data_IF_338484319672
#
_entry.id   IF_338484319672
#
_cell.length_a   1.000
_cell.length_b   1.000
_cell.length_c   1.000
_cell.angle_alpha   90.00
_cell.angle_beta   90.00
_cell.angle_gamma   90.00
#
_symmetry.space_group_name_H-M   'P 1'
#
loop_
_entity.id
_entity.type
_entity.pdbx_description
1 polymer ?
#
# COMPACT_ATOMS: atom_id res chain seq x y z
N UNK A 1 10.04 -5.94 -11.95
CA UNK A 1 8.91 -4.80 -11.49
C UNK A 1 9.93 -3.38 -10.70
N UNK A 2 10.68 -2.31 -11.29
CA UNK A 2 10.74 -1.10 -10.69
C UNK A 2 9.67 -0.48 -9.96
N UNK A 3 9.80 -0.85 -8.74
CA UNK A 3 8.44 0.08 -7.46
C UNK A 3 9.25 1.18 -7.51
N UNK A 4 8.36 1.83 -7.89
CA UNK A 4 8.84 4.04 -7.64
C UNK A 4 8.73 4.08 -6.04
N UNK A 5 9.63 4.73 -5.38
CA UNK A 5 9.37 5.22 -3.80
C UNK A 5 9.06 6.68 -4.09
N UNK A 6 8.10 6.95 -3.42
CA UNK A 6 7.56 8.73 -3.50
C UNK A 6 7.83 8.98 -1.80
N UNK A 7 8.34 10.17 -1.81
CA UNK A 7 7.77 11.09 -0.51
C UNK A 7 6.46 11.27 -0.08
N UNK A 8 5.93 11.15 1.24
CA UNK A 8 3.86 11.89 0.81
C UNK A 8 4.03 13.54 0.16
N UNK A 9 5.18 14.35 0.36
CA UNK A 9 4.54 15.40 0.14
C UNK A 9 4.91 15.67 -1.88
N UNK A 10 5.70 14.91 -2.59
CA UNK A 10 6.15 14.30 -3.29
C UNK A 10 4.75 13.72 -4.27
N UNK A 11 4.05 13.44 -3.57
CA UNK A 11 2.35 12.30 -4.65
C UNK A 11 1.45 13.08 -4.32
N UNK A 12 1.12 14.16 -4.90
CA UNK A 12 -0.22 14.96 -4.98
C UNK A 12 -1.39 14.16 -5.33
N UNK A 13 -2.62 14.06 -4.90
CA UNK A 13 -3.59 13.57 -6.00
C UNK A 13 -3.34 13.17 -7.43
N UNK A 14 -3.33 14.19 -7.90
CA UNK A 14 -2.84 14.17 -9.87
C UNK A 14 -2.06 13.07 -10.37
N UNK A 15 -0.79 12.98 -9.37
CA UNK A 15 0.30 12.01 -10.05
C UNK A 15 -0.42 10.31 -9.01
N UNK A 16 -0.80 10.63 -7.72
CA UNK A 16 -1.50 9.97 -7.26
C UNK A 16 -2.75 8.53 -8.32
N UNK A 17 -3.30 9.54 -8.66
CA UNK A 17 -4.33 8.93 -9.61
C UNK A 17 -3.62 8.14 -10.75
N UNK A 18 -2.79 9.33 -11.48
CA UNK A 18 -2.29 8.60 -12.98
C UNK A 18 -1.47 7.28 -12.43
N UNK A 19 -0.83 6.77 -11.69
CA UNK A 19 -0.11 5.41 -11.19
C UNK A 19 -1.30 4.82 -10.47
N UNK A 20 -2.15 5.08 -10.38
CA UNK A 20 -3.77 4.02 -9.75
C UNK A 20 -4.37 3.48 -11.44
N UNK A 21 -4.04 4.37 -12.11
CA UNK A 21 -4.89 4.25 -13.71
C UNK A 21 -3.98 3.38 -14.26
N UNK A 22 -2.68 3.85 -14.20
CA UNK A 22 -1.72 3.26 -14.54
C UNK A 22 -1.18 1.89 -14.59
N UNK A 23 -1.70 1.16 -12.93
CA UNK A 23 -1.37 -0.21 -12.71
C UNK A 23 -0.67 -0.19 -12.24
N UNK A 24 0.34 0.69 -11.36
CA UNK A 24 1.61 1.04 -11.16
C UNK A 24 1.50 0.48 -9.63
N UNK A 25 2.61 -0.04 -8.93
CA UNK A 25 2.79 -0.97 -7.83
C UNK A 25 3.70 0.51 -7.30
N UNK A 26 3.56 1.09 -6.52
CA UNK A 26 4.52 1.89 -5.37
C UNK A 26 4.64 2.25 -4.04
N UNK A 27 5.42 2.78 -3.12
CA UNK A 27 5.69 3.08 -1.86
C UNK A 27 5.50 4.33 -1.59
N UNK A 28 5.03 4.83 -0.88
CA UNK A 28 4.66 5.93 -0.20
C UNK A 28 5.50 5.83 1.22
N UNK A 29 6.91 6.54 1.36
CA UNK A 29 7.53 6.96 2.31
C UNK A 29 7.19 8.43 3.16
N UNK A 30 8.35 8.45 4.39
CA UNK A 30 8.26 9.37 5.57
C UNK A 30 6.59 9.99 5.42
N UNK A 31 5.63 8.83 5.74
CA UNK A 31 4.39 9.47 6.15
C UNK A 31 3.97 9.58 7.26
N UNK A 32 3.67 10.82 8.08
CA UNK A 32 3.75 11.03 9.76
C UNK A 32 2.91 10.08 10.11
N UNK A 33 3.10 9.72 11.68
CA UNK A 33 2.38 8.66 12.29
C UNK A 33 0.61 9.07 12.30
N UNK A 34 0.99 10.03 12.55
CA UNK A 34 -0.64 10.84 12.80
C UNK A 34 -1.70 10.89 11.29
N UNK A 35 -0.89 10.39 10.04
CA UNK A 35 -1.31 11.07 8.72
C UNK A 35 -1.63 9.96 8.02
N UNK A 36 -1.12 8.72 8.63
CA UNK A 36 -1.50 7.29 8.09
C UNK A 36 -3.12 6.97 7.47
N UNK A 37 -3.69 7.28 8.65
CA UNK A 37 -5.43 6.78 8.84
C UNK A 37 -5.49 7.82 7.32
N UNK A 38 -5.18 9.29 7.15
CA UNK A 38 -5.74 9.99 6.14
C UNK A 38 -5.50 9.99 5.20
N UNK A 39 -4.02 9.50 4.68
CA UNK A 39 -3.12 8.75 3.24
C UNK A 39 -4.23 7.70 3.22
N UNK A 40 -4.24 6.58 3.75
CA UNK A 40 -4.96 5.50 3.54
C UNK A 40 -6.75 5.45 3.30
N UNK A 41 -7.01 6.90 4.04
CA UNK A 41 -8.21 6.68 3.17
C UNK A 41 -8.62 7.52 2.08
N UNK A 42 -7.52 8.52 2.14
CA UNK A 42 -7.42 9.29 0.36
C UNK A 42 -6.98 7.92 -0.53
N UNK A 43 -6.25 7.04 -0.49
CA UNK A 43 -6.08 5.98 -1.17
C UNK A 43 -6.92 5.06 -1.53
N UNK A 44 -7.76 4.90 -0.68
CA UNK A 44 -9.10 4.01 -0.21
C UNK A 44 -10.46 4.96 -1.46
N UNK A 45 -10.55 5.94 -0.93
CA UNK A 45 -11.11 7.10 -1.84
C UNK A 45 -10.68 6.50 -3.41
N UNK A 46 -9.58 7.07 -4.08
CA UNK A 46 -9.66 7.29 -5.11
C UNK A 46 -9.73 5.93 -5.69
N UNK A 47 -8.99 4.66 -5.08
CA UNK A 47 -9.00 3.15 -5.69
C UNK A 47 -10.66 2.87 -6.22
N UNK A 48 -11.40 3.11 -5.34
CA UNK A 48 -12.99 2.92 -5.19
C UNK A 48 -13.35 3.77 -6.07
N UNK A 49 -13.24 5.11 -6.59
CA UNK A 49 -13.06 6.38 -7.53
C UNK A 49 -13.17 5.71 -8.68
N UNK A 50 -11.66 4.88 -9.04
CA UNK A 50 -11.94 3.97 -10.58
C UNK A 50 -12.59 2.65 -10.65
N UNK A 51 -13.90 2.35 -9.35
CA UNK A 51 -14.24 1.22 -9.72
C UNK A 51 -13.86 0.06 -9.11
N UNK A 52 -12.32 0.45 -8.44
CA UNK A 52 -11.09 -0.98 -8.21
C UNK A 52 -11.28 -1.15 -6.70
N UNK A 53 -11.28 -2.74 -6.16
CA UNK A 53 -11.90 -2.27 -5.27
C UNK A 53 -9.62 -3.03 -4.52
N UNK A 54 -9.85 -2.60 -2.71
CA UNK A 54 -8.64 -2.52 -2.39
C UNK A 54 -8.37 -3.23 -1.15
N UNK A 55 -7.58 -3.98 -0.81
CA UNK A 55 -7.33 -4.15 0.58
C UNK A 55 -6.03 -3.46 2.01
N UNK A 56 -7.08 -3.25 2.49
CA UNK A 56 -5.97 -2.35 3.67
C UNK A 56 -5.04 -3.27 4.60
N UNK A 57 -3.74 -3.33 4.73
CA UNK A 57 -2.95 -4.79 5.91
C UNK A 57 -2.02 -3.91 6.63
N UNK A 58 -2.27 -4.14 7.92
CA UNK A 58 -1.66 -3.53 8.97
C UNK A 58 -0.40 -4.88 9.39
N UNK A 59 1.29 -3.91 9.18
CA UNK A 59 2.22 -4.63 9.00
C UNK A 59 2.18 -4.86 11.01
N UNK A 60 1.55 -5.94 11.50
CA UNK A 60 1.22 -6.39 13.23
C UNK A 60 3.05 -7.00 13.10
N UNK A 61 3.40 -6.46 14.56
CA UNK A 61 4.61 -6.69 15.03
C UNK A 61 4.79 -8.17 15.14
N UNK A 62 4.87 -9.04 14.62
CA UNK A 62 5.04 -10.44 14.33
C UNK A 62 5.89 -10.73 13.09
N UNK A 63 6.27 -10.59 12.04
CA UNK A 63 7.69 -10.72 10.93
C UNK A 63 9.11 -9.82 10.90
N UNK A 64 9.17 -10.38 11.99
CA UNK A 64 10.79 -9.59 12.36
C UNK A 64 11.99 -10.81 11.65
N UNK A 65 11.50 -12.13 11.39
CA UNK A 65 12.39 -13.14 11.01
C UNK A 65 12.29 -13.75 9.14
N UNK A 66 12.71 -13.14 8.68
CA UNK A 66 13.72 -13.57 7.57
C UNK A 66 13.45 -12.74 6.43
N UNK A 67 14.88 -12.34 6.59
CA UNK A 67 15.60 -11.77 5.88
C UNK A 67 15.30 -10.08 4.96
N UNK A 68 16.11 -9.08 5.65
CA UNK A 68 16.42 -7.85 4.91
C UNK A 68 15.06 -6.79 4.46
N UNK A 69 15.39 -6.42 5.82
CA UNK A 69 13.82 -5.30 5.91
C UNK A 69 14.48 -3.33 5.95
N UNK A 70 15.54 -3.16 5.35
CA UNK A 70 16.70 -2.32 5.62
C UNK A 70 16.69 -1.23 3.75
N UNK A 71 15.80 -1.51 2.98
CA UNK A 71 16.16 -1.09 1.59
C UNK A 71 14.61 -1.74 0.95
N UNK A 72 14.67 -0.07 0.38
CA UNK A 72 13.35 0.36 -0.75
C UNK A 72 13.44 -0.95 -1.97
N UNK A 73 14.19 -1.88 -1.63
CA UNK A 73 14.09 -3.24 -2.65
C UNK A 73 13.37 -4.46 -1.66
N UNK A 74 13.45 -4.48 -0.46
CA UNK A 74 12.53 -5.63 0.24
C UNK A 74 11.02 -5.81 -0.12
N UNK A 75 10.56 -5.61 -1.16
CA UNK A 75 9.20 -5.56 -1.59
C UNK A 75 8.10 -6.56 -1.53
N UNK A 76 8.90 -7.98 -1.95
CA UNK A 76 8.34 -9.04 -2.77
C UNK A 76 8.64 -10.09 -1.47
N UNK A 77 8.72 -9.62 0.02
CA UNK A 77 8.84 -10.90 0.88
C UNK A 77 7.74 -10.96 1.80
N UNK A 78 6.60 -10.04 1.62
CA UNK A 78 5.60 -9.85 3.01
C UNK A 78 4.16 -10.05 2.71
N UNK A 79 3.91 -11.72 1.81
CA UNK A 79 2.78 -12.03 2.93
C UNK A 79 2.68 -12.67 3.49
N UNK A 80 2.58 -11.74 4.81
CA UNK A 80 2.17 -12.49 6.15
C UNK A 80 0.64 -11.74 7.19
N UNK A 81 0.28 -12.02 7.05
CA UNK A 81 -0.60 -12.33 8.26
C UNK A 81 -1.94 -11.36 8.72
N UNK A 82 -3.23 -11.39 8.36
CA UNK A 82 -3.83 -10.64 8.95
C UNK A 82 -3.85 -9.65 10.33
N UNK A 83 -4.37 -8.57 9.85
CA UNK A 83 -5.47 -7.95 10.89
C UNK A 83 -6.46 -7.17 10.21
N UNK A 84 -7.65 -7.42 10.09
CA UNK A 84 -8.61 -6.47 9.16
C UNK A 84 -8.78 -5.40 10.32
N UNK A 85 -9.11 -4.49 9.55
CA UNK A 85 -9.32 -3.22 10.14
C UNK A 85 -11.00 -3.30 9.47
N UNK A 86 -12.07 -2.86 10.25
CA UNK A 86 -13.39 -3.10 9.93
C UNK A 86 -13.82 -2.53 8.86
N UNK A 87 -14.67 -3.33 7.80
CA UNK A 87 -14.90 -3.31 6.78
C UNK A 87 -14.55 -4.30 6.11
N UNK A 88 -14.82 -5.41 5.88
CA UNK A 88 -14.54 -6.42 5.13
C UNK A 88 -15.99 -7.16 4.34
N UNK A 89 -15.79 -6.13 2.99
CA UNK A 89 -16.73 -6.63 2.33
C UNK A 89 -15.84 -6.73 0.54
N UNK A 90 -14.80 -6.78 0.47
CA UNK A 90 -14.15 -7.33 -0.52
C UNK A 90 -13.10 -8.57 -0.48
N UNK A 91 -13.18 -9.44 0.16
CA UNK A 91 -11.99 -10.16 0.60
C UNK A 91 -11.60 -11.47 -0.33
N UNK A 92 -12.28 -11.51 -1.48
CA UNK A 92 -11.86 -12.75 -2.49
C UNK A 92 -10.50 -12.21 -3.79
N UNK A 93 -11.21 -11.40 -4.21
CA UNK A 93 -10.36 -10.95 -5.55
C UNK A 93 -9.94 -9.07 -5.41
N UNK A 94 -9.45 -8.60 -4.41
CA UNK A 94 -8.48 -7.21 -4.64
C UNK A 94 -7.60 -6.64 -5.58
N UNK A 95 -8.21 -5.92 -6.25
CA UNK A 95 -7.14 -5.02 -7.39
C UNK A 95 -6.04 -4.51 -7.00
N UNK A 96 -6.09 -3.84 -5.34
CA UNK A 96 -4.70 -3.01 -4.63
C UNK A 96 -4.66 -3.95 -3.73
N UNK A 97 -3.50 -3.78 -3.11
CA UNK A 97 -3.27 -4.22 -1.76
C UNK A 97 -2.51 -2.64 -0.71
N UNK A 98 -2.83 -2.68 -0.07
CA UNK A 98 -2.20 -1.55 0.99
C UNK A 98 -1.69 -1.88 2.29
N UNK A 99 -0.41 -1.87 2.40
CA UNK A 99 0.24 -2.51 3.20
C UNK A 99 1.29 -1.40 4.29
N UNK A 100 0.48 -1.16 5.20
CA UNK A 100 0.89 -0.03 6.24
C UNK A 100 1.56 -0.47 6.95
N UNK A 101 3.42 0.27 7.54
CA UNK A 101 4.19 0.51 8.31
C UNK A 101 4.33 1.57 8.80
N UNK A 102 3.96 1.03 9.96
CA UNK A 102 3.99 2.58 11.06
C UNK A 102 5.32 2.46 11.96
N UNK A 103 6.32 1.84 11.29
CA UNK A 103 7.62 0.73 12.19
C UNK A 103 8.27 2.03 11.39
N UNK A 104 8.37 1.92 10.59
CA UNK A 104 9.28 2.68 9.10
C UNK A 104 9.06 3.91 8.65
N UNK A 105 7.28 4.41 9.02
CA UNK A 105 6.83 5.43 7.97
C UNK A 105 6.34 4.97 6.81
N UNK A 106 6.16 4.05 6.65
CA UNK A 106 5.65 3.70 4.91
C UNK A 106 4.42 3.04 4.50
N UNK A 107 4.27 3.68 3.23
CA UNK A 107 2.64 2.98 2.85
C UNK A 107 3.11 2.10 1.77
N UNK A 108 2.88 0.74 1.45
CA UNK A 108 3.03 0.03 0.33
C UNK A 108 2.05 -0.22 -0.34
N UNK A 109 1.58 0.02 -1.69
CA UNK A 109 0.61 0.11 -2.39
C UNK A 109 0.68 -0.82 -4.00
N UNK A 110 -0.09 -1.96 -3.42
CA UNK A 110 0.51 -2.85 -4.50
C UNK A 110 -0.90 -3.14 -5.66
N UNK A 111 -0.54 -3.11 -6.94
CA UNK A 111 -1.34 -4.12 -7.86
C UNK A 111 -1.54 -5.78 -8.02
N UNK A 112 -2.47 -6.03 -7.87
CA UNK A 112 -2.28 -7.54 -8.20
C UNK A 112 -3.02 -8.46 -8.85
N UNK A 113 -4.06 -7.26 -9.83
CA UNK A 113 -4.26 -8.40 -11.11
C UNK A 113 -3.40 -8.61 -12.25
N UNK A 114 -1.84 -7.94 -11.70
CA UNK A 114 -1.15 -7.96 -13.04
C UNK A 114 -1.57 -9.06 -14.11
N UNK A 115 -1.81 -8.65 -14.82
CA UNK A 115 -1.71 -9.18 -16.30
C UNK A 115 -0.68 -10.51 -16.75
N UNK A 116 -1.23 -11.35 -17.00
CA UNK A 116 -0.05 -12.37 -17.89
C UNK A 116 0.36 -12.13 -18.97
#
# INVERSE_FOLDING_TARGET
MDVRVYGVRELPDEKLMKLLRDHESFVIEKVPRKHFKEVINTLERHIETLDMKCRVFSKGRKTLMAGSFFGPTAIWGVASAAFMGAHNVATWDPDYEIAKNRVTGTLTVTYKKKDD
#
